data_IF_992864727099
#
_entry.id   IF_992864727099
#
_cell.length_a   1.000
_cell.length_b   1.000
_cell.length_c   1.000
_cell.angle_alpha   90.00
_cell.angle_beta   90.00
_cell.angle_gamma   90.00
#
_symmetry.space_group_name_H-M   'P 1'
#
loop_
_entity.id
_entity.type
_entity.pdbx_description
1 polymer ?
#
# COMPACT_ATOMS: atom_id res chain seq x y z
N UNK A 1 -19.27 25.84 -27.33
CA UNK A 1 -19.44 26.22 -25.93
C UNK A 1 -17.75 25.69 -25.38
N UNK A 2 -17.19 26.57 -24.07
CA UNK A 2 -16.01 26.48 -24.03
C UNK A 2 -16.40 25.19 -22.96
N UNK A 3 -16.97 25.03 -22.25
CA UNK A 3 -17.14 24.00 -21.22
C UNK A 3 -17.49 22.59 -21.65
N UNK A 4 -18.23 22.13 -23.01
CA UNK A 4 -18.22 20.85 -23.76
C UNK A 4 -16.65 20.60 -24.24
N UNK A 5 -15.59 21.78 -24.95
CA UNK A 5 -14.44 21.14 -25.43
C UNK A 5 -13.82 20.53 -24.49
N UNK A 6 -13.93 21.65 -22.93
CA UNK A 6 -12.79 20.96 -21.95
C UNK A 6 -13.19 19.51 -21.58
N UNK A 7 -14.13 19.29 -21.34
CA UNK A 7 -15.02 17.62 -21.08
C UNK A 7 -14.29 16.92 -22.42
N UNK A 8 -14.56 17.04 -23.49
CA UNK A 8 -14.23 16.04 -24.38
C UNK A 8 -12.15 15.71 -24.45
N UNK A 9 -12.02 17.12 -24.03
CA UNK A 9 -10.15 17.15 -24.34
C UNK A 9 -9.55 16.50 -23.26
N UNK A 10 -10.36 16.64 -21.66
CA UNK A 10 -10.16 15.76 -20.30
C UNK A 10 -10.67 14.98 -20.55
N UNK A 11 -11.56 14.41 -21.42
CA UNK A 11 -11.66 12.63 -21.59
C UNK A 11 -10.41 11.99 -22.11
N UNK A 12 -10.34 12.87 -23.35
CA UNK A 12 -8.90 12.13 -24.59
C UNK A 12 -7.86 12.35 -23.62
N UNK A 13 -7.52 13.29 -22.73
CA UNK A 13 -6.14 13.41 -22.16
C UNK A 13 -6.20 12.18 -20.94
N UNK A 14 -7.60 12.07 -19.88
CA UNK A 14 -7.67 10.57 -19.84
C UNK A 14 -7.52 9.63 -19.90
N UNK A 15 -7.62 9.14 -21.21
CA UNK A 15 -7.97 8.25 -22.10
C UNK A 15 -6.26 7.93 -22.43
N UNK A 16 -5.10 8.73 -22.34
CA UNK A 16 -4.08 8.86 -22.99
C UNK A 16 -3.44 8.29 -21.40
N UNK A 17 -3.57 8.75 -20.46
CA UNK A 17 -2.99 9.19 -19.35
C UNK A 17 -3.14 7.61 -18.43
N UNK A 18 -4.40 7.71 -17.90
CA UNK A 18 -5.07 6.10 -18.16
C UNK A 18 -4.62 4.71 -18.58
N UNK A 19 -4.53 4.73 -19.64
CA UNK A 19 -3.70 3.80 -20.33
C UNK A 19 -2.36 3.81 -19.66
N UNK A 20 -1.50 4.67 -20.02
CA UNK A 20 0.14 4.42 -20.34
C UNK A 20 0.04 4.19 -18.18
N UNK A 21 -0.67 4.56 -17.39
CA UNK A 21 -0.46 3.84 -16.11
C UNK A 21 -0.91 2.53 -15.56
N UNK A 22 -1.95 2.02 -16.75
CA UNK A 22 -2.38 1.06 -17.07
C UNK A 22 -1.09 -0.29 -16.98
N UNK A 23 -0.47 0.89 -18.42
CA UNK A 23 0.31 -0.42 -19.15
C UNK A 23 2.01 -0.55 -18.09
N UNK A 24 2.13 0.90 -17.48
CA UNK A 24 3.09 0.55 -16.37
C UNK A 24 2.72 -0.71 -15.06
N UNK A 25 1.29 -0.18 -14.65
CA UNK A 25 1.11 -1.51 -13.66
C UNK A 25 0.92 -2.62 -14.05
N UNK A 26 0.68 -3.07 -15.25
CA UNK A 26 1.16 -4.37 -15.79
C UNK A 26 2.17 -4.81 -16.30
N UNK A 27 3.04 -4.02 -16.85
CA UNK A 27 4.81 -4.43 -16.35
C UNK A 27 5.36 -4.17 -14.71
N UNK A 28 4.80 -3.69 -13.93
CA UNK A 28 5.52 -3.43 -12.59
C UNK A 28 5.23 -4.42 -11.62
N UNK A 29 3.72 -4.16 -11.47
CA UNK A 29 3.14 -4.49 -10.30
C UNK A 29 2.43 -5.82 -10.45
N UNK A 30 1.74 -6.85 -12.00
CA UNK A 30 1.41 -7.59 -12.33
C UNK A 30 2.48 -8.71 -11.55
N UNK A 31 3.65 -8.44 -12.36
CA UNK A 31 4.26 -9.89 -12.15
C UNK A 31 4.44 -10.06 -10.33
N UNK A 32 4.47 -8.75 -9.45
CA UNK A 32 5.15 -9.13 -8.46
C UNK A 32 3.99 -9.66 -7.81
N UNK A 33 2.59 -9.52 -8.34
CA UNK A 33 1.24 -10.20 -7.44
C UNK A 33 1.15 -11.61 -7.74
N UNK A 34 1.69 -12.33 -9.60
CA UNK A 34 1.90 -13.39 -9.69
C UNK A 34 2.44 -14.18 -8.94
N UNK A 35 3.79 -13.39 -8.86
CA UNK A 35 4.78 -14.14 -7.87
C UNK A 35 4.73 -14.25 -6.71
N UNK A 36 3.43 -13.54 -5.75
CA UNK A 36 3.30 -13.88 -4.38
C UNK A 36 2.40 -14.70 -4.34
N UNK A 37 1.57 -14.38 -5.36
CA UNK A 37 0.42 -15.94 -5.46
C UNK A 37 0.99 -17.14 -5.20
N UNK A 38 1.62 -17.30 -6.29
CA UNK A 38 2.81 -18.86 -6.38
C UNK A 38 3.57 -19.24 -4.42
N UNK A 39 3.74 -18.27 -3.91
CA UNK A 39 4.40 -18.15 -2.66
C UNK A 39 3.21 -18.64 -1.64
N UNK A 40 2.34 -18.05 -1.76
CA UNK A 40 1.04 -18.20 -1.07
C UNK A 40 0.21 -19.86 -1.42
N UNK A 41 0.18 -20.01 -2.31
CA UNK A 41 0.00 -21.47 -2.27
C UNK A 41 0.77 -22.52 -2.24
N UNK A 42 2.00 -22.28 -2.25
CA UNK A 42 3.23 -23.20 -1.70
C UNK A 42 2.75 -23.11 -0.18
N UNK A 43 2.81 -22.08 1.00
CA UNK A 43 2.48 -21.84 1.99
C UNK A 43 1.41 -22.61 2.49
N UNK A 44 0.18 -22.71 1.69
CA UNK A 44 -1.05 -23.16 2.05
C UNK A 44 -0.97 -24.57 1.63
N UNK A 45 -0.37 -25.06 0.56
CA UNK A 45 0.15 -27.02 0.61
C UNK A 45 1.02 -27.48 1.33
N UNK A 46 2.12 -26.45 1.94
CA UNK A 46 2.86 -26.87 2.98
C UNK A 46 2.06 -27.32 4.49
N UNK A 47 1.19 -26.12 4.73
CA UNK A 47 0.36 -26.34 5.83
C UNK A 47 -0.59 -27.32 5.95
N UNK A 48 -1.22 -27.63 4.88
CA UNK A 48 -2.15 -28.64 4.80
C UNK A 48 -0.98 -30.17 4.96
N UNK A 49 -0.04 -30.46 4.33
CA UNK A 49 0.97 -30.91 4.70
C UNK A 49 1.44 -31.58 5.69
N UNK A 50 1.82 -30.28 6.87
CA UNK A 50 1.92 -30.21 8.04
C UNK A 50 0.83 -30.82 9.27
N UNK A 51 -0.55 -30.13 8.51
CA UNK A 51 -1.40 -30.55 9.38
C UNK A 51 -2.05 -32.07 9.21
N UNK A 52 -2.25 -32.38 8.38
CA UNK A 52 -2.02 -34.04 7.62
C UNK A 52 -0.83 -34.96 8.72
N UNK A 53 0.20 -34.57 8.90
CA UNK A 53 1.79 -35.16 9.65
C UNK A 53 1.14 -35.16 11.05
N UNK A 54 0.40 -34.05 11.45
CA UNK A 54 -0.28 -33.81 13.29
C UNK A 54 -1.13 -34.25 13.92
N UNK A 55 -1.95 -35.21 13.23
CA UNK A 55 -2.86 -36.14 14.25
C UNK A 55 -2.84 -37.33 14.41
N UNK A 56 -2.28 -37.93 15.87
CA UNK A 56 -2.95 -37.37 16.87
C UNK A 56 -2.19 -37.24 18.14
N UNK A 57 -1.97 -35.67 18.31
CA UNK A 57 -1.47 -35.49 20.13
C UNK A 57 -1.69 -34.47 20.62
N UNK A 58 -2.64 -34.83 21.78
CA UNK A 58 -3.11 -33.50 22.63
C UNK A 58 -3.44 -32.19 22.27
N UNK A 59 -4.43 -31.56 22.63
CA UNK A 59 -4.46 -30.60 23.48
C UNK A 59 -4.18 -29.82 23.96
N UNK A 60 -3.89 -28.40 24.33
CA UNK A 60 -3.44 -27.57 25.27
C UNK A 60 -3.50 -26.22 24.22
N UNK A 61 -5.26 -25.67 25.02
CA UNK A 61 -5.82 -23.91 24.62
C UNK A 61 -4.52 -23.34 25.47
N UNK A 62 -3.77 -22.61 25.31
CA UNK A 62 -3.64 -21.48 26.11
C UNK A 62 -4.79 -20.28 26.16
N UNK A 63 -5.26 -20.42 27.43
CA UNK A 63 -6.19 -19.69 27.89
C UNK A 63 -6.03 -17.96 28.49
N UNK A 64 -6.27 -17.21 28.25
CA UNK A 64 -6.11 -16.06 28.14
C UNK A 64 -7.78 -15.75 28.38
N UNK A 65 -7.49 -15.32 29.90
CA UNK A 65 -8.44 -14.89 30.46
C UNK A 65 -9.64 -13.50 30.11
N UNK A 66 -10.62 -13.90 29.62
CA UNK A 66 -11.22 -12.54 29.17
C UNK A 66 -12.38 -11.75 30.30
N UNK A 67 -11.44 -10.73 30.00
CA UNK A 67 -12.88 -9.50 30.99
C UNK A 67 -14.25 -9.87 30.25
N UNK A 68 -15.37 -9.27 30.30
CA UNK A 68 -16.53 -9.31 29.99
C UNK A 68 -16.77 -8.09 29.27
N UNK A 69 -16.98 -8.09 27.97
CA UNK A 69 -17.26 -6.86 27.03
C UNK A 69 -16.42 -6.84 25.37
N UNK A 70 -15.48 -7.87 25.68
CA UNK A 70 -14.71 -7.85 23.74
C UNK A 70 -14.98 -8.73 22.85
N UNK A 71 -16.37 -9.04 22.18
CA UNK A 71 -16.09 -10.32 21.15
C UNK A 71 -15.05 -10.75 20.86
N UNK A 72 -14.61 -11.59 20.53
CA UNK A 72 -13.08 -12.41 19.73
C UNK A 72 -13.59 -11.77 18.79
N UNK A 73 -12.44 -11.16 18.03
CA UNK A 73 -12.64 -10.84 16.74
C UNK A 73 -12.18 -12.81 16.46
N UNK A 74 -13.33 -13.43 15.86
CA UNK A 74 -13.73 -14.47 15.33
C UNK A 74 -13.87 -14.24 13.84
N UNK A 75 -12.87 -14.58 13.12
CA UNK A 75 -12.46 -15.14 12.12
C UNK A 75 -13.74 -16.36 11.06
N UNK A 76 -14.94 -15.72 11.30
CA UNK A 76 -15.74 -16.83 11.42
C UNK A 76 -15.79 -17.92 10.91
N UNK A 77 -15.72 -18.86 11.40
CA UNK A 77 -16.31 -20.19 11.00
C UNK A 77 -17.50 -20.45 11.09
N UNK A 78 -18.18 -19.47 10.42
CA UNK A 78 -19.74 -19.86 10.28
C UNK A 78 -20.24 -19.75 8.07
N UNK A 79 -20.32 -21.16 8.24
CA UNK A 79 -21.15 -21.64 6.99
C UNK A 79 -20.20 -22.38 5.94
N UNK A 80 -20.28 -23.76 5.87
CA UNK A 80 -19.64 -24.72 4.82
C UNK A 80 -20.18 -24.61 3.83
N UNK A 81 -18.68 -24.86 3.05
CA UNK A 81 -18.95 -24.90 1.36
C UNK A 81 -18.87 -23.44 0.94
N UNK A 82 -17.42 -23.36 -0.03
CA UNK A 82 -16.76 -22.25 -0.52
C UNK A 82 -16.82 -21.07 0.18
N UNK A 83 -16.01 -21.03 1.39
CA UNK A 83 -15.37 -19.61 1.31
C UNK A 83 -13.90 -19.39 0.97
N UNK A 84 -14.35 -19.71 -0.44
CA UNK A 84 -13.37 -19.39 -1.53
C UNK A 84 -12.69 -17.65 -0.97
N UNK A 85 -11.81 -17.51 -0.32
CA UNK A 85 -11.00 -16.32 -0.35
C UNK A 85 -11.17 -15.18 -1.42
N UNK A 86 -12.26 -14.23 -1.21
CA UNK A 86 -12.52 -13.43 -2.58
C UNK A 86 -11.40 -12.66 -3.43
N UNK A 87 -10.77 -13.39 -4.53
CA UNK A 87 -9.88 -12.78 -5.50
C UNK A 87 -10.48 -12.44 -6.52
N UNK A 88 -10.34 -11.38 -6.98
CA UNK A 88 -10.54 -10.87 -8.28
C UNK A 88 -10.36 -11.66 -9.41
N UNK A 89 -11.33 -12.48 -10.47
CA UNK A 89 -10.95 -12.95 -11.86
C UNK A 89 -9.97 -12.63 -12.32
N UNK A 90 -9.40 -13.28 -12.27
CA UNK A 90 -7.84 -13.34 -13.38
C UNK A 90 -7.64 -13.07 -14.61
N UNK A 91 -6.69 -12.19 -15.59
CA UNK A 91 -6.92 -12.11 -17.04
C UNK A 91 -7.60 -10.76 -17.45
N UNK A 92 -8.98 -10.93 -18.30
CA UNK A 92 -9.04 -9.61 -18.92
C UNK A 92 -10.30 -8.94 -17.92
N UNK A 93 -10.79 -9.09 -16.99
CA UNK A 93 -11.50 -8.56 -16.57
C UNK A 93 -10.95 -7.48 -15.04
N UNK A 94 -10.49 -8.19 -14.33
CA UNK A 94 -9.18 -7.40 -14.03
C UNK A 94 -8.75 -6.10 -14.63
N UNK A 95 -7.87 -6.52 -15.81
CA UNK A 95 -7.34 -5.78 -16.67
C UNK A 95 -8.13 -4.29 -16.95
N UNK A 96 -9.69 -4.69 -17.35
CA UNK A 96 -10.35 -3.69 -17.80
C UNK A 96 -11.48 -2.57 -16.42
N UNK A 97 -11.44 -3.22 -15.06
CA UNK A 97 -11.25 -2.49 -14.07
C UNK A 97 -10.38 -1.79 -13.71
N UNK A 98 -9.41 -2.45 -14.05
CA UNK A 98 -8.10 -0.95 -13.28
C UNK A 98 -7.80 -0.18 -14.49
N UNK A 99 -7.90 -0.62 -15.57
CA UNK A 99 -8.02 0.66 -16.82
C UNK A 99 -9.17 1.58 -16.76
N UNK A 100 -10.18 1.44 -16.01
CA UNK A 100 -11.47 2.41 -15.83
C UNK A 100 -11.03 3.24 -14.27
N UNK A 101 -10.50 2.21 -13.81
CA UNK A 101 -10.28 2.75 -12.52
C UNK A 101 -9.21 3.70 -12.87
N UNK A 102 -7.81 3.67 -13.67
CA UNK A 102 -7.21 4.84 -13.87
C UNK A 102 -7.54 6.15 -15.07
N UNK A 103 -8.14 5.52 -16.37
CA UNK A 103 -8.69 6.54 -16.84
C UNK A 103 -9.71 7.49 -15.81
N UNK A 104 -10.75 7.07 -15.27
CA UNK A 104 -11.64 7.71 -13.94
C UNK A 104 -10.58 8.76 -12.97
N UNK A 105 -9.53 7.85 -12.58
CA UNK A 105 -8.78 8.64 -11.91
C UNK A 105 -7.73 9.96 -12.81
N UNK A 106 -7.69 9.69 -13.81
CA UNK A 106 -6.99 10.63 -15.07
C UNK A 106 -7.77 11.55 -15.30
N UNK A 107 -9.23 11.65 -15.37
CA UNK A 107 -9.99 12.33 -16.06
C UNK A 107 -10.30 13.33 -14.58
N UNK A 108 -10.25 12.96 -13.42
CA UNK A 108 -10.81 13.88 -12.10
C UNK A 108 -9.41 14.75 -12.20
N UNK A 109 -7.99 14.20 -12.74
CA UNK A 109 -6.87 15.32 -12.49
C UNK A 109 -6.75 16.19 -13.52
N UNK A 110 -7.14 15.60 -14.59
CA UNK A 110 -7.33 16.68 -16.01
C UNK A 110 -8.11 17.82 -16.07
N UNK A 111 -9.43 17.53 -15.03
CA UNK A 111 -10.43 18.56 -14.86
C UNK A 111 -9.59 19.74 -14.20
N UNK A 112 -9.06 19.06 -12.75
CA UNK A 112 -8.30 20.15 -12.18
C UNK A 112 -7.66 21.01 -12.37
N UNK A 113 -6.47 20.13 -13.67
CA UNK A 113 -5.18 20.88 -14.01
C UNK A 113 -6.31 21.75 -15.37
N UNK A 114 -7.14 21.74 -16.02
CA UNK A 114 -7.68 22.42 -16.55
C UNK A 114 -8.84 23.31 -16.22
N UNK A 115 -8.95 23.56 -15.15
CA UNK A 115 -9.79 24.51 -14.95
C UNK A 115 -8.49 25.26 -14.01
N UNK A 116 -7.49 25.00 -13.27
CA UNK A 116 -6.47 25.81 -12.86
C UNK A 116 -6.11 26.74 -13.78
N UNK A 117 -5.74 26.10 -15.06
CA UNK A 117 -4.59 26.43 -16.51
C UNK A 117 -6.08 27.75 -17.13
N UNK A 118 -7.37 27.31 -17.01
CA UNK A 118 -8.09 28.30 -17.61
C UNK A 118 -8.29 29.45 -16.77
N UNK A 119 -8.09 29.16 -15.56
CA UNK A 119 -8.39 30.28 -14.73
C UNK A 119 -6.98 31.43 -14.89
N UNK A 120 -5.72 30.53 -15.02
CA UNK A 120 -4.83 31.19 -14.90
C UNK A 120 -4.42 32.24 -16.65
N UNK A 121 -5.36 31.30 -17.58
CA UNK A 121 -5.18 32.19 -19.19
C UNK A 121 -5.84 33.14 -18.85
N UNK A 122 -7.34 33.18 -18.05
CA UNK A 122 -8.20 33.78 -18.11
C UNK A 122 -7.83 35.58 -17.42
N UNK A 123 -6.93 35.46 -15.80
CA UNK A 123 -6.26 36.50 -15.40
C UNK A 123 -5.00 37.13 -16.14
N UNK A 124 -4.28 36.38 -16.63
CA UNK A 124 -2.71 36.63 -16.74
C UNK A 124 -3.17 36.30 -18.54
N UNK A 125 -3.83 36.29 -19.08
CA UNK A 125 -3.26 35.78 -20.79
C UNK A 125 -2.69 34.24 -21.42
N UNK A 126 -2.57 34.27 -22.47
CA UNK A 126 -1.93 33.04 -22.91
C UNK A 126 -0.28 32.69 -22.89
N UNK A 127 0.66 32.48 -22.13
CA UNK A 127 1.73 32.80 -21.95
C UNK A 127 2.32 32.09 -23.48
N UNK A 128 3.28 32.75 -23.56
CA UNK A 128 4.57 32.64 -25.24
C UNK A 128 4.69 31.04 -25.44
N UNK A 129 4.60 30.70 -24.50
CA UNK A 129 5.65 28.85 -24.18
C UNK A 129 4.69 27.92 -23.75
N UNK A 130 3.79 27.82 -23.81
CA UNK A 130 2.77 26.77 -23.28
C UNK A 130 3.29 25.19 -22.76
N UNK A 131 4.13 24.88 -23.78
CA UNK A 131 4.67 23.37 -23.58
C UNK A 131 5.64 23.49 -22.91
N UNK A 132 6.66 24.29 -23.14
CA UNK A 132 7.78 24.59 -21.87
C UNK A 132 6.84 24.73 -20.38
N UNK A 133 6.52 25.55 -20.05
CA UNK A 133 5.85 26.03 -19.40
C UNK A 133 4.91 24.31 -18.55
N UNK A 134 4.45 23.73 -18.99
CA UNK A 134 4.10 22.28 -18.85
C UNK A 134 4.98 21.49 -18.48
N UNK A 135 6.15 21.15 -19.18
CA UNK A 135 7.13 20.46 -19.36
C UNK A 135 8.30 21.00 -17.71
N UNK A 136 8.42 22.34 -17.30
CA UNK A 136 9.17 22.13 -16.03
C UNK A 136 8.24 22.36 -15.06
N UNK A 137 6.87 22.73 -15.35
CA UNK A 137 6.09 22.36 -14.30
C UNK A 137 5.68 20.58 -13.20
N UNK A 138 6.05 19.55 -14.73
CA UNK A 138 6.30 17.59 -14.73
C UNK A 138 7.56 17.60 -13.69
N UNK A 139 8.92 18.49 -14.12
CA UNK A 139 10.16 18.25 -14.06
C UNK A 139 10.01 18.73 -12.43
N UNK A 140 8.92 19.88 -12.54
CA UNK A 140 9.39 20.23 -10.95
C UNK A 140 8.85 19.23 -9.53
N UNK A 141 7.69 18.68 -10.57
CA UNK A 141 6.80 17.58 -9.53
C UNK A 141 7.35 16.40 -9.79
N UNK A 142 8.27 15.97 -10.67
CA UNK A 142 9.20 14.71 -10.38
C UNK A 142 10.32 14.99 -9.80
N UNK A 143 10.83 15.96 -9.23
CA UNK A 143 12.20 16.37 -8.41
C UNK A 143 11.29 16.41 -7.30
N UNK A 144 10.50 16.61 -6.81
CA UNK A 144 9.74 17.02 -5.38
C UNK A 144 9.47 15.41 -4.70
N UNK A 145 9.36 14.76 -5.85
CA UNK A 145 9.41 13.33 -5.14
C UNK A 145 9.79 12.78 -5.13
N UNK A 146 11.32 12.79 -6.19
CA UNK A 146 12.71 12.10 -5.90
C UNK A 146 13.22 12.64 -5.08
N UNK A 147 13.27 13.78 -4.46
CA UNK A 147 14.62 14.75 -3.70
C UNK A 147 13.81 14.11 -2.12
N UNK A 148 12.63 14.61 -2.01
CA UNK A 148 11.86 14.43 -0.80
C UNK A 148 11.94 13.00 -0.38
N UNK A 149 11.62 12.11 -0.90
CA UNK A 149 12.04 10.62 -0.22
C UNK A 149 14.25 9.92 0.32
N UNK A 150 14.52 10.76 -0.82
CA UNK A 150 16.15 10.77 -0.59
C UNK A 150 16.41 11.26 0.45
N UNK A 151 15.67 12.85 0.62
CA UNK A 151 16.34 13.26 2.04
C UNK A 151 15.35 12.85 3.26
N UNK A 152 14.38 12.72 3.39
CA UNK A 152 13.53 12.21 4.73
C UNK A 152 14.19 10.77 5.10
N UNK A 153 14.44 9.70 4.24
CA UNK A 153 14.95 8.41 4.39
C UNK A 153 16.41 8.29 4.82
N UNK A 154 17.30 8.98 4.28
CA UNK A 154 18.51 9.27 4.68
C UNK A 154 19.03 9.37 6.25
N UNK A 155 18.74 10.04 7.17
CA UNK A 155 18.94 9.85 8.61
C UNK A 155 18.70 8.64 9.15
N UNK A 156 17.31 7.88 8.73
CA UNK A 156 16.85 6.57 9.31
C UNK A 156 17.86 5.55 9.41
N UNK A 157 18.12 5.72 8.05
CA UNK A 157 18.31 3.71 6.99
C UNK A 157 20.56 4.12 8.07
N UNK A 158 20.63 5.23 8.10
CA UNK A 158 22.59 4.84 9.05
C UNK A 158 21.90 4.85 10.29
N UNK A 159 20.98 4.97 10.70
CA UNK A 159 20.52 4.60 12.13
C UNK A 159 20.99 2.65 12.63
N UNK A 160 20.05 2.30 11.63
CA UNK A 160 19.79 0.32 11.00
C UNK A 160 21.15 0.13 10.71
N UNK A 161 21.99 0.62 10.00
CA UNK A 161 23.43 0.23 9.96
C UNK A 161 24.22 0.26 10.78
N UNK A 162 24.13 0.74 12.23
CA UNK A 162 25.13 0.44 13.21
C UNK A 162 24.85 -1.10 13.27
N UNK A 163 25.69 -1.97 13.47
CA UNK A 163 26.00 -2.99 14.15
C UNK A 163 25.77 -2.79 15.59
N UNK A 164 24.73 -3.81 16.33
CA UNK A 164 24.75 -3.71 17.75
C UNK A 164 25.65 -4.39 18.58
N UNK A 165 26.57 -3.23 18.77
CA UNK A 165 27.32 -4.01 19.62
C UNK A 165 27.58 -4.73 20.74
N UNK A 166 28.22 -5.90 20.38
CA UNK A 166 27.70 -6.86 21.25
C UNK A 166 28.61 -6.39 22.93
N UNK A 167 27.43 -5.75 23.34
CA UNK A 167 28.00 -5.42 25.10
C UNK A 167 27.45 -6.13 25.84
N UNK A 168 28.47 -6.87 26.07
CA UNK A 168 28.97 -7.17 27.64
C UNK A 168 27.66 -8.74 28.37
N UNK A 169 28.01 -10.12 28.04
CA UNK A 169 27.72 -10.78 29.31
C UNK A 169 28.14 -10.11 29.97
N UNK A 170 27.82 -9.48 31.15
CA UNK A 170 27.94 -9.15 32.70
C UNK A 170 26.83 -10.11 33.35
N UNK A 171 27.06 -10.97 34.00
CA UNK A 171 26.23 -11.58 35.08
C UNK A 171 26.79 -10.45 35.89
N UNK A 172 25.25 -10.37 37.06
CA UNK A 172 25.48 -9.45 37.99
C UNK A 172 23.89 -9.47 38.49
N UNK A 173 23.90 -9.94 39.92
CA UNK A 173 23.05 -10.47 40.71
C UNK A 173 21.67 -9.32 40.77
N UNK A 174 20.25 -9.68 40.70
CA UNK A 174 19.12 -8.89 41.01
C UNK A 174 19.13 -8.31 41.95
N UNK A 175 19.05 -6.92 42.52
CA UNK A 175 18.56 -6.28 42.64
C UNK A 175 17.44 -6.56 43.92
N UNK A 176 17.99 -7.44 45.32
CA UNK A 176 16.63 -8.09 46.01
C UNK A 176 15.70 -6.90 46.85
N UNK A 177 14.55 -6.47 46.97
CA UNK A 177 13.89 -5.86 47.39
C UNK A 177 14.10 -6.25 48.97
N UNK A 178 14.24 -4.43 49.59
CA UNK A 178 14.31 -4.57 51.14
C UNK A 178 13.37 -4.58 52.00
N UNK A 179 13.42 -5.12 53.10
CA UNK A 179 12.81 -5.68 53.76
C UNK A 179 11.68 -4.51 54.67
N UNK A 180 10.05 -4.38 54.73
CA UNK A 180 9.66 -3.38 55.12
C UNK A 180 9.25 -3.67 56.67
N UNK A 181 9.77 -2.85 57.34
CA UNK A 181 9.60 -2.58 59.08
C UNK A 181 8.11 -2.38 59.12
N UNK A 182 7.38 -3.08 60.34
CA UNK A 182 6.45 -2.81 60.98
C UNK A 182 5.70 -1.36 61.59
N UNK A 183 4.95 -0.87 61.03
CA UNK A 183 4.61 0.50 62.01
C UNK A 183 4.44 -0.14 63.28
N UNK A 184 4.18 0.36 64.07
CA UNK A 184 3.06 0.32 65.77
C UNK A 184 2.23 1.36 65.57
#
# INVERSE_FOLDING_TARGET
>A
MLFTRLIWVALGAAILVGSVQTALQQWQAVPIILAAEVFEDQKAAQEAASAKQAAPAAVQAHAHSQAPGVAPHDHGDRASQEAAEWKPADGMERAAWTWAANVLHGFSMALLVFAVMSLWVWRRGTPARPVLLGLAVAAAGWLTFTCGLRWACAPRFRAWRRPRSTRGKAGGPWPRPAPRSPAR
#
